data_IF_384987857865
#
_entry.id   IF_384987857865
#
_cell.length_a   1.000
_cell.length_b   1.000
_cell.length_c   1.000
_cell.angle_alpha   90.00
_cell.angle_beta   90.00
_cell.angle_gamma   90.00
#
_symmetry.space_group_name_H-M   'P 1'
#
loop_
_entity.id
_entity.type
_entity.pdbx_description
1 polymer ?
#
# COMPACT_ATOMS: atom_id res chain seq x y z
N UNK A 1 -30.18 -15.00 -56.23
CA UNK A 1 -30.83 -13.53 -54.97
C UNK A 1 -29.75 -13.71 -53.75
N UNK A 2 -28.64 -12.66 -54.05
CA UNK A 2 -27.39 -12.41 -53.04
C UNK A 2 -27.83 -11.94 -52.05
N UNK A 3 -27.84 -12.20 -50.55
CA UNK A 3 -28.62 -11.41 -49.59
C UNK A 3 -26.86 -11.00 -49.17
N UNK A 4 -26.59 -9.62 -49.09
CA UNK A 4 -25.65 -8.39 -48.72
C UNK A 4 -25.88 -8.89 -47.12
N UNK A 5 -25.19 -9.74 -46.25
CA UNK A 5 -25.21 -9.20 -45.04
C UNK A 5 -23.86 -8.25 -44.61
N UNK A 6 -24.48 -6.97 -44.45
CA UNK A 6 -23.68 -5.86 -43.86
C UNK A 6 -23.92 -5.64 -42.36
N UNK A 7 -22.21 -6.69 -42.36
CA UNK A 7 -21.75 -6.53 -40.96
C UNK A 7 -21.09 -4.90 -40.32
N UNK A 8 -22.54 -4.29 -39.76
CA UNK A 8 -21.95 -2.70 -38.84
C UNK A 8 -20.83 -3.52 -37.92
N UNK A 9 -19.88 -3.47 -38.34
CA UNK A 9 -18.68 -3.04 -36.89
C UNK A 9 -18.90 -1.86 -36.14
N UNK A 10 -19.80 -1.98 -35.59
CA UNK A 10 -20.04 -0.94 -34.31
C UNK A 10 -18.43 -0.76 -33.68
N UNK A 11 -17.40 0.10 -34.55
CA UNK A 11 -16.26 0.20 -33.91
C UNK A 11 -17.24 1.07 -32.89
N UNK A 12 -17.26 0.74 -31.42
CA UNK A 12 -17.34 1.75 -30.29
C UNK A 12 -16.44 2.82 -30.08
N UNK A 13 -16.25 3.65 -30.82
CA UNK A 13 -15.27 4.93 -30.73
C UNK A 13 -15.36 5.38 -29.12
N UNK A 14 -14.25 5.18 -28.70
CA UNK A 14 -14.44 5.94 -27.20
C UNK A 14 -14.11 7.34 -27.68
N UNK A 15 -15.05 8.24 -27.76
CA UNK A 15 -15.02 9.79 -27.73
C UNK A 15 -14.18 9.85 -26.44
N UNK A 16 -12.94 10.47 -26.43
CA UNK A 16 -11.81 11.43 -25.34
C UNK A 16 -13.21 12.86 -24.75
N UNK A 17 -13.73 12.49 -23.36
CA UNK A 17 -14.29 13.79 -23.19
C UNK A 17 -13.17 14.55 -22.41
N UNK A 18 -13.33 15.59 -22.65
CA UNK A 18 -12.79 16.32 -22.02
C UNK A 18 -13.55 17.49 -21.23
N UNK A 19 -13.24 18.04 -19.63
CA UNK A 19 -14.26 19.26 -19.53
C UNK A 19 -13.13 19.01 -18.27
N UNK A 20 -13.31 20.54 -17.85
CA UNK A 20 -12.66 21.49 -16.39
C UNK A 20 -13.80 21.27 -15.72
N UNK A 21 -13.04 21.59 -14.47
CA UNK A 21 -14.45 21.98 -13.34
C UNK A 21 -13.09 22.26 -11.87
N UNK A 22 -13.82 23.59 -11.19
CA UNK A 22 -12.90 23.99 -10.31
C UNK A 22 -13.07 22.62 -8.78
N UNK A 23 -11.89 22.97 -7.98
CA UNK A 23 -11.82 22.20 -7.04
C UNK A 23 -10.65 23.13 -6.20
N UNK A 24 -10.84 22.79 -4.72
CA UNK A 24 -10.09 23.37 -3.73
C UNK A 24 -8.28 23.69 -3.99
N UNK A 25 -8.04 22.93 -4.64
CA UNK A 25 -6.74 23.16 -5.20
C UNK A 25 -6.18 23.97 -6.51
N UNK A 26 -7.23 24.30 -7.27
CA UNK A 26 -7.55 24.74 -8.44
C UNK A 26 -8.47 24.37 -9.86
N UNK A 27 -8.09 24.53 -10.87
CA UNK A 27 -8.94 23.89 -11.74
C UNK A 27 -8.62 23.12 -12.23
N UNK A 28 -9.02 21.93 -12.56
CA UNK A 28 -8.91 20.24 -13.20
C UNK A 28 -9.69 20.17 -14.45
N UNK A 29 -8.37 20.00 -15.32
CA UNK A 29 -8.83 19.34 -16.55
C UNK A 29 -9.07 17.90 -16.82
N UNK A 30 -9.87 17.17 -17.05
CA UNK A 30 -10.09 15.94 -16.88
C UNK A 30 -10.01 15.17 -18.21
N UNK A 31 -9.70 14.65 -19.17
CA UNK A 31 -8.83 13.97 -20.50
C UNK A 31 -9.58 12.54 -20.00
N UNK A 32 -10.57 11.94 -20.15
CA UNK A 32 -10.88 10.74 -19.83
C UNK A 32 -11.01 10.00 -21.21
N UNK A 33 -10.19 9.05 -21.71
CA UNK A 33 -10.17 8.05 -23.12
C UNK A 33 -10.96 6.51 -22.46
N UNK A 34 -11.37 6.37 -21.31
CA UNK A 34 -11.66 5.09 -20.60
C UNK A 34 -13.12 4.98 -21.02
N UNK A 35 -13.97 3.77 -20.57
CA UNK A 35 -15.39 3.69 -20.58
C UNK A 35 -15.68 3.82 -19.33
N UNK A 36 -15.00 4.57 -18.30
CA UNK A 36 -16.04 4.88 -17.38
C UNK A 36 -16.30 6.27 -17.14
N UNK A 37 -17.37 6.92 -16.31
CA UNK A 37 -17.90 7.85 -16.30
C UNK A 37 -17.29 8.81 -15.86
N UNK A 38 -17.41 10.07 -16.55
CA UNK A 38 -16.36 11.55 -16.66
C UNK A 38 -16.93 12.03 -14.52
N UNK A 39 -18.05 11.80 -14.70
CA UNK A 39 -18.41 12.37 -13.53
C UNK A 39 -18.51 11.18 -12.44
N UNK A 40 -18.66 10.28 -12.14
CA UNK A 40 -18.02 9.17 -10.94
C UNK A 40 -16.72 9.76 -10.71
N UNK A 41 -15.23 9.77 -11.75
CA UNK A 41 -14.33 10.07 -11.92
C UNK A 41 -14.19 11.62 -11.11
N UNK A 42 -14.91 12.26 -11.93
CA UNK A 42 -14.80 14.15 -10.99
C UNK A 42 -15.13 14.07 -9.63
N UNK A 43 -15.94 12.95 -9.24
CA UNK A 43 -16.67 13.44 -7.86
C UNK A 43 -15.43 12.61 -6.93
N UNK A 44 -14.82 11.58 -7.66
CA UNK A 44 -13.86 11.00 -6.63
C UNK A 44 -12.86 11.84 -6.41
N UNK A 45 -12.24 12.49 -7.28
CA UNK A 45 -11.30 13.45 -7.26
C UNK A 45 -11.47 14.48 -6.17
N UNK A 46 -12.88 15.20 -6.50
CA UNK A 46 -13.34 16.14 -5.44
C UNK A 46 -13.48 15.94 -4.00
N UNK A 47 -14.02 14.61 -3.86
CA UNK A 47 -13.96 14.25 -2.45
C UNK A 47 -12.34 13.56 -2.22
N UNK A 48 -11.63 13.42 -2.34
CA UNK A 48 -10.13 13.00 -2.39
C UNK A 48 -9.82 14.36 -2.01
N UNK A 49 -9.65 14.99 -2.74
CA UNK A 49 -8.96 16.40 -2.71
C UNK A 49 -9.79 17.28 -1.39
N UNK A 50 -11.07 17.00 -0.48
CA UNK A 50 -11.64 17.26 -0.25
C UNK A 50 -11.11 16.70 1.59
N UNK A 51 -11.29 15.29 1.40
CA UNK A 51 -10.24 14.75 2.40
C UNK A 51 -9.08 15.14 2.77
N UNK A 52 -8.36 15.48 1.59
CA UNK A 52 -6.83 15.99 2.07
C UNK A 52 -6.70 17.41 2.60
N UNK A 53 -7.92 18.00 2.40
CA UNK A 53 -7.59 19.49 2.47
C UNK A 53 -8.22 19.69 4.18
N UNK A 54 -9.38 18.96 4.62
CA UNK A 54 -9.21 18.84 5.42
C UNK A 54 -8.31 18.02 7.02
N UNK A 55 -7.82 17.48 6.69
CA UNK A 55 -6.49 16.66 7.05
C UNK A 55 -5.47 17.27 7.35
N UNK A 56 -4.69 18.26 6.21
CA UNK A 56 -3.77 18.61 6.16
C UNK A 56 -3.33 20.06 5.43
N UNK A 57 -5.07 20.32 5.60
CA UNK A 57 -4.87 21.89 5.33
C UNK A 57 -4.29 22.85 4.13
N UNK A 58 -5.12 23.66 3.31
CA UNK A 58 -4.90 24.33 2.15
C UNK A 58 -3.14 24.30 1.34
N UNK A 59 -3.03 23.94 0.55
CA UNK A 59 -1.87 24.17 -0.45
C UNK A 59 -2.08 25.16 -1.47
N UNK A 60 -1.20 25.38 -2.15
CA UNK A 60 -0.80 26.53 -3.30
C UNK A 60 -1.60 25.69 -4.49
N UNK A 61 -2.70 27.12 -4.77
CA UNK A 61 -3.39 26.95 -5.99
C UNK A 61 -2.64 26.87 -7.22
N UNK A 62 -2.92 26.07 -8.11
CA UNK A 62 -2.67 25.68 -9.30
C UNK A 62 -3.46 25.23 -10.20
N UNK A 63 -3.33 24.94 -11.61
CA UNK A 63 -4.13 24.61 -12.29
C UNK A 63 -3.61 22.86 -12.57
N UNK A 64 -4.38 21.74 -12.56
CA UNK A 64 -3.42 20.77 -13.02
C UNK A 64 -4.75 19.99 -13.92
N UNK A 65 -4.42 19.14 -14.75
CA UNK A 65 -4.60 18.25 -15.38
C UNK A 65 -4.84 16.41 -15.18
N UNK A 66 -5.53 15.57 -15.36
CA UNK A 66 -5.80 13.94 -15.16
C UNK A 66 -6.00 13.24 -16.56
N UNK A 67 -5.39 12.46 -17.28
CA UNK A 67 -5.23 12.07 -18.43
C UNK A 67 -5.62 10.47 -18.25
N UNK A 68 -6.84 10.17 -18.44
CA UNK A 68 -6.76 8.40 -18.60
C UNK A 68 -6.61 7.88 -20.02
N UNK A 69 -5.38 7.52 -20.24
CA UNK A 69 -5.00 7.07 -21.64
C UNK A 69 -4.13 5.46 -21.37
N UNK A 70 -4.48 4.59 -22.57
CA UNK A 70 -3.36 3.43 -22.50
C UNK A 70 -2.17 3.74 -23.36
N UNK A 71 -2.60 4.45 -24.15
CA UNK A 71 -1.68 4.80 -25.82
C UNK A 71 -0.17 5.74 -25.02
N UNK A 72 -0.67 6.23 -24.16
CA UNK A 72 1.24 7.24 -23.52
C UNK A 72 1.97 5.83 -22.78
N UNK A 73 1.20 5.02 -22.82
CA UNK A 73 2.54 3.58 -22.25
C UNK A 73 3.76 3.84 -23.48
N UNK A 74 3.44 4.05 -24.46
CA UNK A 74 4.46 3.32 -25.37
C UNK A 74 5.22 4.77 -25.41
N UNK A 75 4.48 5.85 -25.13
CA UNK A 75 5.99 7.15 -25.35
C UNK A 75 6.57 7.48 -24.31
N UNK A 76 6.33 7.12 -23.11
CA UNK A 76 6.60 7.54 -22.12
C UNK A 76 7.83 7.21 -21.38
N UNK A 77 9.25 7.82 -21.76
CA UNK A 77 10.55 7.59 -21.28
C UNK A 77 10.82 7.31 -19.73
N UNK A 78 10.03 6.78 -19.28
CA UNK A 78 10.09 6.15 -18.07
C UNK A 78 9.71 4.64 -17.92
N UNK A 79 10.79 3.94 -17.62
CA UNK A 79 10.75 2.26 -17.45
C UNK A 79 9.63 2.09 -16.57
N UNK A 80 9.34 2.37 -15.27
CA UNK A 80 8.50 2.12 -14.49
C UNK A 80 6.89 2.10 -15.01
N UNK A 81 6.78 2.92 -15.70
CA UNK A 81 4.99 2.92 -16.71
C UNK A 81 4.90 1.89 -16.91
N UNK A 82 5.65 0.98 -17.11
CA UNK A 82 4.60 -0.84 -17.01
C UNK A 82 4.29 -1.32 -15.91
N UNK A 83 4.93 -0.92 -15.21
CA UNK A 83 3.95 -1.45 -13.91
C UNK A 83 3.56 -0.60 -12.36
N UNK A 84 3.24 0.64 -12.89
CA UNK A 84 2.67 1.54 -12.37
C UNK A 84 1.18 1.90 -12.55
N UNK A 85 0.33 1.95 -12.18
CA UNK A 85 -0.91 2.28 -12.75
C UNK A 85 -1.56 3.56 -12.82
N UNK A 86 -0.15 4.83 -12.51
CA UNK A 86 -0.52 6.34 -12.48
C UNK A 86 0.96 6.87 -12.34
N UNK A 87 1.17 8.14 -12.69
CA UNK A 87 2.59 8.52 -12.77
C UNK A 87 1.71 10.14 -12.59
N UNK A 88 2.23 10.69 -11.28
CA UNK A 88 2.18 12.27 -11.12
C UNK A 88 3.69 12.85 -12.02
N UNK A 89 3.27 13.98 -12.35
CA UNK A 89 4.48 15.15 -13.43
C UNK A 89 4.23 16.57 -12.69
N UNK A 90 5.44 16.95 -12.59
CA UNK A 90 5.34 18.58 -11.82
C UNK A 90 6.04 19.53 -13.21
N UNK A 91 5.43 20.16 -13.25
CA UNK A 91 5.83 21.43 -14.14
C UNK A 91 5.21 20.89 -15.63
N UNK A 92 3.58 20.58 -16.08
CA UNK A 92 2.87 21.17 -15.56
C UNK A 92 2.33 19.94 -14.56
N UNK A 93 1.55 20.48 -13.64
CA UNK A 93 1.01 19.49 -12.65
C UNK A 93 -0.10 18.42 -13.52
N UNK A 94 0.46 17.64 -13.62
CA UNK A 94 -0.16 16.46 -14.42
C UNK A 94 -0.22 14.94 -13.77
N UNK A 95 -1.29 14.16 -13.80
CA UNK A 95 -1.41 12.92 -13.32
C UNK A 95 -1.51 12.21 -15.00
N UNK A 96 -1.28 10.59 -15.03
CA UNK A 96 -1.58 10.17 -15.80
C UNK A 96 -2.06 8.57 -15.74
N UNK A 97 -3.00 8.32 -15.64
CA UNK A 97 -3.45 7.24 -15.05
C UNK A 97 -3.86 6.27 -16.23
N UNK A 98 -3.59 4.70 -16.03
CA UNK A 98 -4.16 3.61 -16.74
C UNK A 98 -5.53 3.42 -16.41
N UNK A 99 -6.17 3.19 -17.62
CA UNK A 99 -7.81 2.65 -18.07
C UNK A 99 -7.77 1.48 -16.74
N UNK A 100 -8.85 1.45 -16.18
CA UNK A 100 -8.74 0.39 -15.10
C UNK A 100 -9.28 -1.23 -15.79
N UNK A 101 -10.27 -1.06 -16.89
CA UNK A 101 -10.90 -2.15 -17.44
C UNK A 101 -9.37 -2.85 -18.68
N UNK A 102 -8.62 -2.11 -19.08
CA UNK A 102 -7.12 -2.94 -19.71
C UNK A 102 -6.22 -3.06 -18.43
N UNK A 103 -6.04 -2.65 -17.69
CA UNK A 103 -5.80 -2.63 -16.38
C UNK A 103 -6.14 -3.90 -15.37
N UNK A 104 -7.26 -4.23 -15.48
CA UNK A 104 -7.95 -5.76 -14.83
C UNK A 104 -8.03 -5.02 -13.46
N UNK A 105 -8.07 -3.68 -13.08
CA UNK A 105 -8.26 -3.35 -11.46
C UNK A 105 -9.94 -2.89 -11.20
N UNK A 106 -10.36 -3.27 -9.95
CA UNK A 106 -11.52 -2.72 -9.52
C UNK A 106 -11.77 -1.25 -9.51
N UNK A 107 -12.69 -0.73 -9.52
CA UNK A 107 -12.88 0.61 -9.24
C UNK A 107 -12.91 1.10 -7.93
N UNK A 108 -12.84 0.42 -7.25
CA UNK A 108 -12.52 0.55 -5.73
C UNK A 108 -10.62 0.98 -5.29
N UNK A 109 -9.90 -0.05 -6.03
CA UNK A 109 -8.65 0.15 -6.58
C UNK A 109 -8.22 1.28 -7.28
N UNK A 110 -9.17 1.71 -8.18
CA UNK A 110 -8.64 2.70 -9.50
C UNK A 110 -8.93 4.27 -8.63
N UNK A 111 -9.81 4.36 -7.75
CA UNK A 111 -9.81 5.18 -6.75
C UNK A 111 -9.15 5.46 -5.52
N UNK A 112 -8.00 4.49 -5.41
CA UNK A 112 -7.24 4.50 -4.29
C UNK A 112 -5.48 4.71 -5.19
N UNK A 113 -5.99 4.42 -6.61
CA UNK A 113 -5.02 4.86 -7.48
C UNK A 113 -4.51 6.64 -7.75
N UNK A 114 -6.24 7.00 -7.93
CA UNK A 114 -6.26 8.34 -7.89
C UNK A 114 -5.68 9.24 -6.50
N UNK A 115 -6.11 8.77 -5.17
CA UNK A 115 -6.26 9.47 -4.02
C UNK A 115 -4.18 9.09 -3.99
N UNK A 116 -3.45 8.40 -4.68
CA UNK A 116 -1.89 7.70 -4.17
C UNK A 116 -1.01 9.24 -5.59
N UNK A 117 -1.80 9.36 -6.37
CA UNK A 117 -1.77 10.22 -7.44
C UNK A 117 -1.81 11.77 -6.63
N UNK A 118 -2.52 11.93 -6.66
CA UNK A 118 -3.31 13.18 -5.73
C UNK A 118 -2.23 13.77 -5.04
N UNK A 119 -1.94 12.85 -3.92
CA UNK A 119 -0.88 13.10 -2.85
C UNK A 119 0.27 13.29 -3.85
N UNK A 120 0.66 12.82 -4.66
CA UNK A 120 1.93 13.28 -5.12
C UNK A 120 1.94 14.73 -5.25
N UNK A 121 0.49 15.11 -6.13
CA UNK A 121 0.44 16.74 -6.57
C UNK A 121 0.55 17.59 -4.96
N UNK A 122 -0.05 16.93 -3.81
CA UNK A 122 0.11 17.51 -2.89
C UNK A 122 1.11 17.86 -2.28
N UNK A 123 2.02 16.92 -2.48
CA UNK A 123 3.28 17.37 -1.87
C UNK A 123 4.35 17.83 -2.56
N UNK A 124 3.85 17.81 -4.16
CA UNK A 124 4.73 18.29 -4.98
C UNK A 124 4.89 19.70 -5.19
N UNK A 125 4.05 20.59 -4.69
CA UNK A 125 3.75 21.76 -4.23
C UNK A 125 3.69 22.92 -3.28
N UNK A 126 4.59 22.16 -2.14
CA UNK A 126 4.86 22.22 -1.33
C UNK A 126 6.52 22.84 -1.10
N UNK A 127 6.61 24.00 -0.30
CA UNK A 127 8.31 24.77 -0.95
C UNK A 127 8.93 24.21 -1.16
N UNK A 128 9.40 23.40 -0.85
CA UNK A 128 10.87 22.61 -0.06
C UNK A 128 10.52 21.21 -0.61
N UNK A 129 9.62 20.97 -1.93
CA UNK A 129 9.32 19.53 -2.22
C UNK A 129 10.80 18.55 -2.90
N UNK A 130 11.49 19.19 -3.18
CA UNK A 130 12.73 18.36 -3.33
C UNK A 130 13.77 18.21 -2.38
N UNK A 131 13.21 18.24 -0.88
CA UNK A 131 13.83 18.21 0.11
C UNK A 131 12.98 16.95 0.64
N UNK A 132 12.25 16.45 0.29
CA UNK A 132 11.60 15.27 0.91
C UNK A 132 11.94 13.73 -0.06
N UNK A 133 12.34 13.01 0.84
CA UNK A 133 12.94 11.90 0.10
C UNK A 133 11.85 10.64 -0.69
N UNK A 134 12.44 10.03 -1.64
CA UNK A 134 10.99 9.32 -2.13
C UNK A 134 10.52 8.45 -1.42
N UNK A 135 11.31 7.80 -0.72
CA UNK A 135 10.70 6.51 0.49
C UNK A 135 9.20 7.33 1.51
N UNK A 136 9.46 8.56 1.25
CA UNK A 136 8.27 9.55 2.57
C UNK A 136 7.09 9.55 1.42
N UNK A 137 7.60 9.96 0.16
CA UNK A 137 6.91 10.81 -0.76
C UNK A 137 5.84 9.71 -0.93
N UNK A 138 6.68 8.23 -1.63
CA UNK A 138 5.74 6.79 -1.58
C UNK A 138 4.72 6.32 -0.65
N UNK A 139 5.66 6.34 0.24
CA UNK A 139 5.60 5.98 1.54
C UNK A 139 3.72 6.19 2.19
N UNK A 140 3.84 7.22 2.18
CA UNK A 140 2.57 8.60 2.36
C UNK A 140 1.52 8.49 1.25
N UNK A 141 1.89 8.35 0.31
CA UNK A 141 1.17 8.36 -0.78
C UNK A 141 0.19 7.18 -0.70
N UNK A 142 0.78 6.19 -0.42
CA UNK A 142 0.72 4.33 -0.31
C UNK A 142 -0.21 4.37 1.22
N UNK A 143 -0.22 5.49 2.42
CA UNK A 143 -1.11 5.48 3.30
C UNK A 143 -1.79 6.29 3.06
N UNK A 144 -1.93 7.26 2.87
CA UNK A 144 -3.73 8.44 2.04
C UNK A 144 -4.47 7.03 1.38
N UNK A 145 -3.89 6.64 0.19
CA UNK A 145 -4.45 6.00 -0.46
C UNK A 145 -5.18 4.97 -0.26
N UNK A 146 -4.83 4.22 1.28
CA UNK A 146 -5.18 3.01 1.98
C UNK A 146 -4.54 1.54 1.37
N UNK A 147 -3.19 1.79 0.59
CA UNK A 147 -2.56 0.77 -0.34
C UNK A 147 -1.89 -0.27 0.41
N UNK A 148 -1.65 -0.17 1.52
CA UNK A 148 -0.52 -0.74 2.47
C UNK A 148 -1.32 -1.80 2.80
N UNK A 149 -0.66 -3.03 2.33
CA UNK A 149 -1.31 -4.33 2.40
C UNK A 149 -0.16 -5.42 3.15
N UNK A 150 -0.78 -6.53 3.09
CA UNK A 150 -0.02 -7.85 4.02
C UNK A 150 1.34 -8.06 2.52
N UNK A 151 0.87 -8.12 1.08
CA UNK A 151 2.10 -8.43 0.53
C UNK A 151 2.75 -7.65 0.33
N UNK A 152 3.10 -6.40 0.97
CA UNK A 152 3.81 -5.47 1.27
C UNK A 152 4.78 -5.92 2.20
N UNK A 153 4.22 -5.98 3.42
CA UNK A 153 4.90 -7.02 4.66
C UNK A 153 5.74 -8.27 4.68
N UNK A 154 4.84 -9.19 3.83
CA UNK A 154 5.77 -10.20 3.28
C UNK A 154 7.02 -10.15 2.52
N UNK A 155 6.87 -9.18 1.62
CA UNK A 155 7.46 -8.45 0.28
C UNK A 155 9.10 -8.33 1.17
N UNK A 156 8.90 -7.48 2.39
CA UNK A 156 10.04 -6.95 3.24
C UNK A 156 10.32 -8.47 4.09
N UNK A 157 9.83 -8.97 4.62
CA UNK A 157 10.25 -10.52 4.94
C UNK A 157 11.02 -11.61 4.61
N UNK A 158 10.54 -11.35 3.07
CA UNK A 158 11.30 -12.31 2.22
C UNK A 158 12.67 -11.91 1.61
N UNK A 159 12.53 -10.42 2.06
CA UNK A 159 14.14 -9.79 1.48
C UNK A 159 15.38 -8.93 2.62
N UNK A 160 14.87 -9.19 3.89
CA UNK A 160 15.94 -8.86 4.78
C UNK A 160 17.33 -8.84 4.84
N UNK A 161 17.83 -9.21 3.64
CA UNK A 161 19.06 -9.08 3.57
C UNK A 161 19.83 -7.58 3.33
N UNK A 162 18.89 -6.50 2.74
CA UNK A 162 19.61 -5.94 2.01
C UNK A 162 19.14 -4.38 1.82
N UNK A 163 18.14 -3.87 2.44
CA UNK A 163 17.40 -2.72 2.15
C UNK A 163 18.13 -1.53 2.92
N UNK A 164 18.72 -0.17 1.70
CA UNK A 164 19.01 0.84 2.98
C UNK A 164 18.12 1.47 2.33
N UNK A 165 17.43 2.25 3.85
CA UNK A 165 16.18 3.42 3.37
C UNK A 165 16.84 4.80 2.88
N UNK A 166 18.27 4.70 3.00
CA UNK A 166 19.35 5.84 2.43
C UNK A 166 19.27 5.58 1.14
N UNK A 167 19.27 4.48 0.66
CA UNK A 167 19.22 4.49 -0.99
C UNK A 167 17.88 4.71 -1.71
N UNK A 168 16.57 4.36 -0.90
CA UNK A 168 15.55 5.21 -1.50
C UNK A 168 15.35 6.70 -1.36
N UNK A 169 16.45 7.55 -1.00
CA UNK A 169 16.47 9.18 -0.88
C UNK A 169 16.19 9.68 -1.91
N UNK A 170 16.95 9.14 -2.76
CA UNK A 170 17.06 9.65 -4.69
C UNK A 170 16.38 9.17 -5.45
N UNK A 171 15.52 10.11 -6.34
CA UNK A 171 15.31 9.49 -7.69
C UNK A 171 15.84 9.10 -8.22
N UNK A 172 17.18 8.72 -9.15
CA UNK A 172 17.86 8.70 -9.76
C UNK A 172 17.84 6.82 -9.73
N UNK A 173 18.05 6.33 -8.58
CA UNK A 173 17.83 4.85 -8.37
C UNK A 173 16.65 4.31 -8.43
N UNK A 174 15.50 5.02 -8.44
CA UNK A 174 14.51 4.15 -8.41
C UNK A 174 14.38 4.03 -10.24
N UNK A 175 14.81 4.93 -11.04
CA UNK A 175 14.91 4.61 -12.64
C UNK A 175 15.42 3.42 -13.50
N UNK A 176 16.36 2.88 -12.13
CA UNK A 176 17.24 1.74 -12.99
C UNK A 176 16.80 0.55 -12.36
N UNK A 177 15.44 0.48 -11.34
CA UNK A 177 15.24 -0.63 -10.46
C UNK A 177 14.37 -1.47 -11.85
N UNK A 178 14.84 -2.96 -11.45
CA UNK A 178 13.68 -3.81 -11.89
C UNK A 178 12.74 -3.62 -11.45
N UNK A 179 11.63 -4.85 -12.00
CA UNK A 179 10.05 -5.13 -11.33
C UNK A 179 10.42 -5.74 -9.99
N UNK A 180 10.62 -6.39 -9.61
CA UNK A 180 11.02 -6.81 -8.32
C UNK A 180 11.85 -6.04 -7.56
N UNK A 181 12.69 -5.06 -7.63
CA UNK A 181 13.16 -4.15 -6.92
C UNK A 181 12.73 -2.50 -6.60
N UNK A 182 11.15 -2.77 -7.42
CA UNK A 182 10.54 -1.46 -7.83
C UNK A 182 9.29 -1.87 -6.97
N UNK A 183 9.21 -3.22 -6.86
CA UNK A 183 7.68 -3.49 -5.63
C UNK A 183 8.26 -3.50 -4.49
N UNK A 184 9.81 -4.22 -4.12
CA UNK A 184 10.58 -3.97 -2.91
C UNK A 184 10.68 -2.50 -2.33
N UNK A 185 10.63 -1.20 -3.44
CA UNK A 185 11.24 -0.12 -2.86
C UNK A 185 9.61 0.49 -2.57
N UNK A 186 8.82 0.30 -2.83
CA UNK A 186 7.17 0.44 -2.23
C UNK A 186 6.64 0.09 -1.13
N UNK A 187 7.14 -1.34 -0.70
CA UNK A 187 7.24 -2.07 0.45
C UNK A 187 8.00 -1.41 1.65
N UNK A 188 9.35 -1.17 1.16
CA UNK A 188 9.98 -0.62 2.15
C UNK A 188 9.42 1.03 2.38
N UNK A 189 8.94 1.21 1.60
CA UNK A 189 8.43 3.17 1.85
C UNK A 189 7.26 2.64 2.52
N UNK A 190 6.33 1.92 2.40
CA UNK A 190 5.16 1.79 2.89
C UNK A 190 5.48 1.46 4.57
N UNK A 191 6.52 0.72 5.04
CA UNK A 191 6.79 0.07 6.22
C UNK A 191 7.79 1.15 6.88
N UNK A 192 8.14 2.15 6.17
CA UNK A 192 9.17 3.47 7.13
C UNK A 192 8.14 4.63 7.18
N UNK A 193 6.89 4.30 6.66
CA UNK A 193 5.63 4.59 7.56
C UNK A 193 4.66 4.39 8.29
N UNK A 194 4.68 3.50 8.10
CA UNK A 194 3.86 2.62 9.51
C UNK A 194 5.06 2.58 10.90
N UNK A 195 6.45 2.25 10.43
CA UNK A 195 7.35 2.11 11.70
C UNK A 195 8.09 4.09 12.57
N UNK A 196 7.58 4.71 11.60
CA UNK A 196 7.66 6.32 11.66
C UNK A 196 6.54 5.87 13.07
N UNK A 197 5.34 5.68 12.43
CA UNK A 197 4.13 6.34 13.24
C UNK A 197 3.93 5.05 14.47
N UNK A 198 4.78 4.27 14.52
CA UNK A 198 4.87 3.55 15.61
C UNK A 198 6.22 3.92 16.57
N UNK A 199 7.27 4.58 15.74
CA UNK A 199 8.60 4.66 16.82
C UNK A 199 8.07 5.80 17.53
N UNK A 200 7.51 6.81 16.91
CA UNK A 200 7.80 8.17 17.34
C UNK A 200 6.01 8.97 17.46
N UNK A 201 5.13 7.72 17.72
CA UNK A 201 3.63 8.20 17.69
C UNK A 201 2.64 8.09 16.60
N UNK A 202 1.51 7.63 17.35
CA UNK A 202 0.24 7.79 16.18
C UNK A 202 0.31 9.07 15.27
N UNK A 203 0.44 8.99 13.73
CA UNK A 203 0.19 10.02 13.09
C UNK A 203 1.25 11.05 12.84
N UNK A 204 2.57 10.28 13.05
CA UNK A 204 3.70 11.65 12.65
C UNK A 204 4.01 11.74 11.70
N UNK A 205 3.86 10.51 10.80
CA UNK A 205 3.56 10.88 8.93
C UNK A 205 2.73 12.13 9.13
N UNK A 206 1.77 12.04 9.02
CA UNK A 206 0.48 13.50 9.30
C UNK A 206 0.91 14.62 9.58
N UNK A 207 1.22 14.59 10.80
CA UNK A 207 2.36 16.22 10.78
C UNK A 207 3.42 16.52 10.64
N UNK A 208 4.31 15.51 10.16
CA UNK A 208 5.23 16.05 8.87
C UNK A 208 4.46 16.38 7.68
N UNK A 209 3.45 15.43 7.17
CA UNK A 209 3.37 16.39 5.79
C UNK A 209 2.70 18.18 6.50
N UNK A 210 1.80 18.14 7.19
CA UNK A 210 1.40 19.34 7.52
C UNK A 210 2.51 20.34 7.62
N UNK A 211 3.61 20.22 8.66
CA UNK A 211 4.87 20.95 8.05
C UNK A 211 5.58 20.66 6.92
N UNK A 212 5.56 20.41 6.21
CA UNK A 212 5.61 20.10 4.50
C UNK A 212 4.76 21.61 3.98
N UNK A 213 3.72 21.12 4.19
CA UNK A 213 2.45 22.45 3.80
C UNK A 213 3.18 23.70 4.19
N UNK A 214 3.30 24.15 5.43
CA UNK A 214 3.43 25.08 6.25
C UNK A 214 5.04 25.94 5.66
N UNK A 215 5.58 24.95 4.81
CA UNK A 215 6.30 25.55 3.73
C UNK A 215 8.27 25.17 4.49
N UNK A 216 7.79 24.24 5.71
CA UNK A 216 9.12 24.07 6.27
C UNK A 216 9.81 22.60 5.30
N UNK A 217 11.19 22.77 5.28
CA UNK A 217 11.98 21.25 4.98
C UNK A 217 11.59 19.98 5.61
N UNK A 218 11.95 19.40 4.75
CA UNK A 218 11.98 17.85 5.44
C UNK A 218 12.84 17.83 6.81
N UNK A 219 14.11 17.89 6.82
CA UNK A 219 14.52 17.79 7.81
C UNK A 219 13.99 18.27 9.26
N UNK A 220 13.26 19.45 9.41
CA UNK A 220 12.87 20.52 10.03
C UNK A 220 11.40 19.60 10.18
N UNK A 221 10.87 19.74 9.11
CA UNK A 221 9.55 18.88 9.81
C UNK A 221 9.17 17.82 10.30
N UNK A 222 10.68 16.71 10.11
CA UNK A 222 10.56 15.69 10.77
C UNK A 222 11.09 15.99 12.21
N UNK A 223 12.00 16.95 11.96
CA UNK A 223 12.09 17.47 13.54
C UNK A 223 11.28 18.03 14.89
N UNK A 224 10.44 18.59 13.93
CA UNK A 224 9.29 18.95 14.78
C UNK A 224 8.74 18.33 15.23
N UNK A 225 8.32 17.28 14.22
CA UNK A 225 7.07 16.06 14.82
C UNK A 225 7.52 15.04 15.31
N UNK A 226 9.03 14.82 15.33
CA UNK A 226 9.42 13.66 16.62
C UNK A 226 10.70 13.98 17.56
N UNK A 227 10.70 15.14 17.49
CA UNK A 227 12.17 15.44 18.15
C UNK A 227 13.81 15.20 18.14
N UNK A 228 13.14 14.40 16.98
CA UNK A 228 15.30 13.45 16.39
C UNK A 228 15.56 14.12 15.23
N UNK A 229 16.53 14.40 14.89
CA UNK A 229 17.22 13.94 13.21
C UNK A 229 16.51 12.61 12.99
N UNK A 230 16.78 12.97 11.59
CA UNK A 230 16.27 12.14 10.19
C UNK A 230 17.26 10.43 10.41
N UNK A 231 18.41 11.25 10.82
CA UNK A 231 19.50 10.21 10.63
C UNK A 231 19.32 9.18 12.04
N UNK A 232 18.72 9.63 13.05
CA UNK A 232 18.65 8.54 13.89
C UNK A 232 17.65 7.62 13.17
N UNK A 233 16.31 7.60 13.08
CA UNK A 233 15.36 7.15 12.33
C UNK A 233 15.82 6.18 11.33
N UNK A 234 17.20 6.67 10.46
CA UNK A 234 17.47 5.69 9.72
C UNK A 234 18.48 4.63 10.16
N UNK A 235 19.28 4.54 11.46
CA UNK A 235 19.67 3.58 12.53
C UNK A 235 18.77 2.99 12.80
N UNK A 236 17.90 3.21 13.60
CA UNK A 236 17.01 2.48 14.21
C UNK A 236 15.84 1.11 13.29
N UNK A 237 15.67 2.32 12.03
CA UNK A 237 14.56 1.49 10.84
C UNK A 237 14.94 0.03 10.89
N UNK A 238 16.40 -0.48 10.50
CA UNK A 238 16.92 -2.14 10.61
C UNK A 238 16.42 -2.99 11.37
N UNK A 239 16.96 -1.96 12.54
CA UNK A 239 16.46 -3.15 13.91
C UNK A 239 15.09 -3.57 13.95
N UNK A 240 14.56 -2.48 13.79
CA UNK A 240 12.69 -2.43 13.64
C UNK A 240 11.75 -3.12 12.61
N UNK A 241 12.93 -3.15 11.41
CA UNK A 241 12.22 -3.93 10.20
C UNK A 241 12.52 -5.42 10.70
N UNK A 242 13.53 -5.69 11.41
CA UNK A 242 14.14 -7.28 11.90
C UNK A 242 12.89 -8.04 12.35
N UNK A 243 12.79 -6.84 13.73
CA UNK A 243 11.90 -6.55 14.88
C UNK A 243 10.50 -7.25 14.37
N UNK A 244 9.73 -6.22 13.99
CA UNK A 244 8.00 -6.35 13.24
C UNK A 244 7.92 -6.98 11.93
N UNK A 245 8.95 -7.14 11.28
CA UNK A 245 8.30 -8.23 10.62
C UNK A 245 9.15 -9.57 10.27
N UNK A 246 10.13 -9.81 11.16
CA UNK A 246 10.70 -11.19 11.67
C UNK A 246 9.79 -12.38 10.89
N UNK A 247 8.83 -12.67 11.95
CA UNK A 247 7.15 -13.35 12.32
C UNK A 247 6.71 -13.56 10.34
N UNK A 248 6.83 -12.49 9.35
CA UNK A 248 6.30 -12.87 8.50
C UNK A 248 7.45 -13.61 7.38
N UNK A 249 8.43 -14.02 7.70
CA UNK A 249 9.09 -15.23 7.86
C UNK A 249 8.52 -16.58 7.50
N UNK A 250 7.67 -16.45 8.44
CA UNK A 250 7.24 -17.83 8.75
C UNK A 250 5.66 -18.21 7.85
N UNK A 251 5.30 -17.16 7.59
CA UNK A 251 3.87 -16.85 6.99
C UNK A 251 4.15 -17.39 5.18
N UNK A 252 5.57 -17.32 4.28
CA UNK A 252 5.99 -17.60 3.38
C UNK A 252 6.29 -19.23 3.13
N UNK A 253 5.89 -19.60 4.20
CA UNK A 253 6.00 -21.74 4.11
C UNK A 253 4.94 -22.26 3.31
N UNK A 254 4.56 -21.95 2.66
CA UNK A 254 3.14 -22.76 2.12
C UNK A 254 3.83 -24.02 1.69
N UNK A 255 4.88 -24.58 1.06
CA UNK A 255 5.31 -25.69 1.00
C UNK A 255 5.44 -26.71 2.23
N UNK A 256 6.26 -25.86 2.84
CA UNK A 256 6.91 -26.92 4.27
C UNK A 256 5.82 -26.49 5.42
N UNK A 257 4.87 -25.92 5.39
CA UNK A 257 3.62 -26.21 6.13
C UNK A 257 2.71 -27.31 5.42
N UNK A 258 2.60 -27.59 4.80
CA UNK A 258 1.75 -28.53 4.77
C UNK A 258 2.53 -30.19 5.08
N UNK A 259 4.13 -29.73 5.25
CA UNK A 259 4.57 -31.30 5.98
C UNK A 259 4.81 -30.84 7.45
N UNK A 260 4.35 -29.93 8.16
CA UNK A 260 4.67 -29.70 9.20
C UNK A 260 3.00 -29.76 10.02
N UNK A 261 1.59 -29.91 9.23
CA UNK A 261 0.64 -30.12 9.63
C UNK A 261 0.30 -31.21 10.07
N UNK A 262 0.76 -32.40 9.15
CA UNK A 262 0.89 -33.79 9.38
C UNK A 262 1.15 -34.32 11.11
N UNK A 263 2.57 -33.40 11.39
CA UNK A 263 3.38 -33.31 12.46
C UNK A 263 2.75 -32.75 13.35
N UNK A 264 2.02 -32.07 13.47
CA UNK A 264 0.97 -31.48 14.27
C UNK A 264 -0.09 -32.34 14.57
N UNK A 265 -0.67 -32.58 13.74
CA UNK A 265 -1.95 -33.84 14.12
C UNK A 265 -1.22 -34.59 14.63
N UNK A 266 -0.14 -35.46 14.79
CA UNK A 266 -0.01 -36.37 15.25
C UNK A 266 0.68 -36.32 16.25
N UNK A 267 0.90 -35.31 16.85
CA UNK A 267 1.57 -34.70 17.91
C UNK A 267 0.07 -34.68 18.90
N UNK A 268 -0.59 -33.69 18.36
CA UNK A 268 -1.91 -33.64 18.74
C UNK A 268 -2.99 -35.01 19.35
N UNK A 269 -2.64 -35.72 18.36
CA UNK A 269 -3.38 -37.06 18.67
C UNK A 269 -2.57 -38.03 20.00
N UNK A 270 -1.16 -38.02 19.66
CA UNK A 270 -0.58 -38.56 21.24
C UNK A 270 -0.96 -37.89 22.60
N UNK A 271 -1.01 -37.09 22.26
CA UNK A 271 -1.52 -35.77 23.18
C UNK A 271 -2.65 -36.33 23.90
N UNK A 272 -3.44 -36.41 23.36
CA UNK A 272 -4.96 -36.57 23.54
C UNK A 272 -5.04 -37.71 23.68
N UNK A 273 -4.23 -39.15 23.15
CA UNK A 273 -4.51 -40.14 23.25
C UNK A 273 -3.51 -40.78 25.02
N UNK A 274 -2.65 -39.49 24.90
CA UNK A 274 -2.06 -40.03 26.83
C UNK A 274 -2.71 -39.41 27.57
N UNK A 275 -3.51 -38.42 27.63
CA UNK A 275 -4.44 -37.95 28.23
C UNK A 275 -5.83 -38.51 28.60
N UNK A 276 -6.29 -39.35 27.04
CA UNK A 276 -7.45 -40.52 27.76
C UNK A 276 -7.02 -41.59 28.47
N UNK A 277 -5.30 -41.83 28.24
CA UNK A 277 -5.48 -43.22 29.41
C UNK A 277 -4.80 -42.72 30.47
N UNK A 278 -4.60 -41.97 30.84
CA UNK A 278 -4.84 -40.94 32.67
C UNK A 278 -6.49 -41.06 32.81
N UNK A 279 -7.63 -40.74 32.01
CA UNK A 279 -8.34 -40.69 32.44
C UNK A 279 -9.19 -42.05 32.64
N UNK A 280 -8.85 -42.73 31.94
CA UNK A 280 -9.22 -44.23 32.16
C UNK A 280 -9.01 -44.83 33.41
N UNK A 281 -7.48 -44.70 33.48
CA UNK A 281 -6.76 -45.12 34.86
C UNK A 281 -7.72 -44.81 35.64
N UNK A 282 -7.62 -43.46 36.16
CA UNK A 282 -8.01 -42.86 37.19
C UNK A 282 -9.66 -43.35 37.37
N UNK A 283 -10.43 -44.14 36.19
CA UNK A 283 -11.97 -43.89 36.66
C UNK A 283 -11.49 -45.75 36.88
N UNK A 284 -11.11 -46.70 36.43
CA UNK A 284 -10.65 -47.48 36.84
C UNK A 284 -10.43 -47.64 38.43
N UNK A 285 -9.70 -47.09 38.60
CA UNK A 285 -9.13 -47.13 40.47
C UNK A 285 -10.25 -46.53 40.62
N UNK A 286 -11.51 -45.49 40.54
CA UNK A 286 -12.29 -44.74 41.32
C UNK A 286 -13.46 -46.52 41.37
N UNK A 287 -13.89 -47.34 40.32
CA UNK A 287 -14.23 -48.29 40.54
C UNK A 287 -13.57 -49.14 41.17
N UNK A 288 -12.49 -49.44 40.90
CA UNK A 288 -11.71 -50.61 42.09
C UNK A 288 -12.15 -50.15 43.82
N UNK A 289 -12.17 -48.80 44.30
CA UNK A 289 -12.38 -48.00 45.50
C UNK A 289 -13.87 -48.16 45.37
N UNK A 290 -14.87 -48.21 44.96
CA UNK A 290 -16.33 -48.19 45.15
C UNK A 290 -16.78 -49.57 45.53
N UNK A 291 -16.01 -50.97 44.90
CA UNK A 291 -16.09 -52.02 45.01
C UNK A 291 -15.66 -52.42 46.59
N UNK A 292 -14.44 -51.86 46.81
CA UNK A 292 -14.15 -52.24 47.95
C UNK A 292 -14.73 -51.45 49.09
N UNK A 293 -15.42 -50.36 49.29
CA UNK A 293 -16.22 -49.86 50.18
C UNK A 293 -17.73 -51.12 49.94
N UNK A 294 -18.29 -50.77 49.23
CA UNK A 294 -19.41 -52.13 49.11
C UNK A 294 -19.24 -53.41 49.51
N UNK A 295 -17.94 -54.04 49.96
CA UNK A 295 -17.74 -55.27 50.52
C UNK A 295 -17.45 -54.98 51.70
N UNK A 296 -17.02 -53.83 52.60
CA UNK A 296 -16.89 -53.09 53.96
C UNK A 296 -18.11 -53.23 54.74
N UNK A 297 -19.71 -53.33 54.21
CA UNK A 297 -20.60 -52.64 54.57
C UNK A 297 -21.70 -53.64 54.51
N UNK A 298 -21.35 -55.17 54.12
CA UNK A 298 -21.44 -56.14 54.32
C UNK A 298 -21.36 -57.22 55.56
#
# INVERSE_FOLDING_TARGET
MLYYIIYIVCSSFIFASEFSFDTLWGQCTLVNKSSLSSNNIKETIEQEIQNMYESYGSIPLNNFSILIDNNHVQSSKHPHWKWSLGITYKNPDKIILKDPAISKISLKKFKKVIAHELNHIMLNRTQHYHTIPRWFKEGFAMKIADEISMYHKLKIASNTNKPSLFHLTNYSRFQGMNKEEFHFAYALSSASILLLDKIYGNRTSDRIAIYLIDGLTFQRSFYNATGFQIENFYQRFYNEIKKNFFWFKFINLPKNLFAIMPLILIIGFYMKSYRNKQIIEKWELEEELEKIDDTNIN
#
